data_IF_166507497726
#
_entry.id   IF_166507497726
#
_cell.length_a   1.000
_cell.length_b   1.000
_cell.length_c   1.000
_cell.angle_alpha   90.00
_cell.angle_beta   90.00
_cell.angle_gamma   90.00
#
_symmetry.space_group_name_H-M   'P 1'
#
loop_
_entity.id
_entity.type
_entity.pdbx_description
1 polymer ?
#
# COMPACT_ATOMS: atom_id res chain seq x y z
N UNK A 1 14.77 -15.98 -9.63
CA UNK A 1 13.75 -14.91 -9.98
C UNK A 1 14.07 -13.85 -9.35
N UNK A 2 14.23 -12.55 -9.94
CA UNK A 2 14.40 -11.60 -9.32
C UNK A 2 13.19 -11.43 -8.57
N UNK A 3 12.90 -10.58 -7.69
CA UNK A 3 11.80 -10.46 -6.53
C UNK A 3 11.39 -8.91 -7.62
N UNK A 4 9.86 -9.40 -8.46
CA UNK A 4 9.55 -8.26 -9.03
C UNK A 4 9.55 -6.95 -7.64
N UNK A 5 9.78 -6.06 -7.80
CA UNK A 5 9.76 -4.55 -6.97
C UNK A 5 7.54 -4.13 -7.06
N UNK A 6 7.15 -3.85 -5.91
CA UNK A 6 5.96 -3.53 -6.41
C UNK A 6 5.76 -1.80 -6.43
N UNK A 7 6.42 -1.26 -5.69
CA UNK A 7 6.89 0.38 -6.01
C UNK A 7 8.43 0.25 -6.69
N UNK A 8 8.34 1.42 -7.24
CA UNK A 8 9.41 1.89 -7.56
C UNK A 8 10.28 2.74 -6.87
N UNK A 9 11.31 3.40 -6.49
CA UNK A 9 11.96 3.88 -5.67
C UNK A 9 11.63 5.15 -5.25
N UNK A 10 11.28 6.51 -6.74
CA UNK A 10 10.22 7.45 -6.46
C UNK A 10 9.04 7.19 -6.03
N UNK A 11 8.76 6.27 -6.34
CA UNK A 11 7.03 5.93 -5.20
C UNK A 11 7.01 5.78 -3.98
N UNK A 12 8.41 5.07 -3.74
CA UNK A 12 8.46 4.55 -2.09
C UNK A 12 8.67 6.02 -1.40
N UNK A 13 9.64 6.86 -2.27
CA UNK A 13 9.84 8.06 -1.34
C UNK A 13 8.50 9.03 -1.30
N UNK A 14 7.71 8.90 -2.29
CA UNK A 14 6.62 10.32 -1.99
C UNK A 14 5.27 9.72 -1.66
N UNK A 15 5.67 8.34 -1.19
CA UNK A 15 4.07 7.27 -0.20
C UNK A 15 3.99 8.19 0.90
N UNK A 16 5.11 8.42 1.76
CA UNK A 16 4.84 9.23 3.28
C UNK A 16 4.18 10.43 2.71
N UNK A 17 4.48 11.37 1.95
CA UNK A 17 3.62 12.94 0.95
C UNK A 17 4.37 13.92 2.12
N UNK A 18 5.33 13.41 2.46
CA UNK A 18 6.12 14.90 3.18
C UNK A 18 6.64 15.74 2.30
N UNK A 19 6.44 15.72 1.18
CA UNK A 19 7.15 16.65 0.12
C UNK A 19 6.39 17.64 -0.66
N UNK A 20 4.97 16.71 -0.85
CA UNK A 20 4.02 17.06 -1.31
C UNK A 20 2.70 17.83 -0.79
N UNK A 21 2.91 18.52 0.24
CA UNK A 21 1.70 18.90 0.98
C UNK A 21 1.62 20.66 1.01
N UNK A 22 0.38 20.94 0.45
CA UNK A 22 -0.18 22.61 0.14
C UNK A 22 0.48 22.94 1.61
N UNK A 23 0.54 24.34 1.51
CA UNK A 23 0.41 24.94 2.82
C UNK A 23 -0.83 25.22 4.38
N UNK A 24 -1.97 24.75 3.49
CA UNK A 24 -3.11 24.52 4.09
C UNK A 24 -3.25 22.98 4.77
N UNK A 25 -2.55 21.64 3.98
CA UNK A 25 -2.10 20.92 4.54
C UNK A 25 -1.19 20.53 5.64
N UNK A 26 -0.65 21.44 5.07
CA UNK A 26 1.07 21.25 6.20
C UNK A 26 0.49 21.90 7.94
N UNK A 27 -0.04 23.13 8.03
CA UNK A 27 -0.66 23.71 8.49
C UNK A 27 -1.24 22.83 9.32
N UNK A 28 -2.32 21.76 8.70
CA UNK A 28 -3.54 21.40 9.48
C UNK A 28 -2.89 19.94 10.16
N UNK A 29 -1.66 19.27 9.44
CA UNK A 29 -1.22 17.98 10.02
C UNK A 29 -0.11 18.68 11.48
N UNK A 30 0.41 19.92 11.46
CA UNK A 30 1.62 19.91 12.00
C UNK A 30 1.43 21.16 13.31
N UNK A 31 -0.14 21.82 13.17
CA UNK A 31 0.09 23.00 13.94
C UNK A 31 -0.07 22.35 15.22
N UNK A 32 0.59 22.48 16.82
CA UNK A 32 0.37 22.15 17.67
C UNK A 32 -0.70 22.99 18.50
N UNK A 33 -1.50 22.63 19.30
CA UNK A 33 -2.32 22.53 20.34
C UNK A 33 -1.63 23.62 21.65
N UNK A 34 -2.32 23.95 22.14
CA UNK A 34 -2.08 24.33 23.60
C UNK A 34 -1.58 23.06 24.42
N UNK A 35 -2.73 22.16 24.29
CA UNK A 35 -2.07 21.19 25.20
C UNK A 35 -0.74 20.41 24.70
N UNK A 36 -0.63 20.54 23.49
CA UNK A 36 0.30 19.66 22.85
C UNK A 36 1.71 20.61 23.37
N UNK A 37 0.91 21.78 22.77
CA UNK A 37 2.81 22.91 23.59
C UNK A 37 3.20 22.89 25.62
N UNK A 38 1.75 22.36 26.57
CA UNK A 38 2.38 21.89 27.46
C UNK A 38 3.35 20.99 27.74
N UNK A 39 2.30 19.75 27.51
CA UNK A 39 3.59 18.45 26.91
C UNK A 39 4.29 18.32 26.68
N UNK A 40 4.76 19.17 25.28
CA UNK A 40 6.40 19.31 25.27
C UNK A 40 7.34 20.14 25.91
N UNK A 41 6.51 21.54 26.68
CA UNK A 41 7.11 22.18 27.65
C UNK A 41 7.60 21.62 28.91
N UNK A 42 7.28 19.99 29.34
CA UNK A 42 7.76 19.20 30.11
C UNK A 42 8.46 19.02 29.71
N UNK A 43 10.00 18.88 29.21
CA UNK A 43 11.20 18.63 28.27
C UNK A 43 11.72 19.74 28.37
N UNK A 44 12.91 19.44 29.77
CA UNK A 44 13.93 20.79 30.22
C UNK A 44 15.03 21.14 28.75
N UNK A 45 15.17 20.42 27.78
CA UNK A 45 16.15 21.05 26.92
C UNK A 45 15.89 21.57 25.72
N UNK A 46 15.87 22.05 25.17
CA UNK A 46 15.41 22.56 23.93
C UNK A 46 15.58 21.86 22.45
N UNK A 47 16.25 21.21 22.51
CA UNK A 47 16.00 20.05 21.40
C UNK A 47 15.40 18.50 22.03
N UNK A 48 15.16 18.29 22.93
CA UNK A 48 14.10 17.44 23.61
C UNK A 48 12.74 18.10 23.28
N UNK A 49 12.45 19.10 23.69
CA UNK A 49 11.38 20.18 23.58
C UNK A 49 10.57 19.64 21.81
N UNK A 50 11.84 20.04 21.07
CA UNK A 50 12.19 20.38 19.56
C UNK A 50 11.69 19.18 18.76
N UNK A 51 12.27 17.95 19.35
CA UNK A 51 12.89 16.39 19.27
C UNK A 51 11.34 15.62 18.96
N UNK A 52 10.82 15.89 20.80
CA UNK A 52 9.51 15.48 20.92
C UNK A 52 8.74 16.13 20.06
N UNK A 53 8.42 17.24 19.73
CA UNK A 53 7.21 18.02 19.25
C UNK A 53 7.52 17.61 17.30
N UNK A 54 8.87 17.32 16.40
CA UNK A 54 8.62 16.61 15.76
C UNK A 54 8.34 15.23 15.67
N UNK A 55 8.80 14.35 16.52
CA UNK A 55 8.18 12.67 16.74
C UNK A 55 6.35 12.80 16.35
N UNK A 56 5.98 14.12 17.20
CA UNK A 56 4.67 14.23 17.35
C UNK A 56 3.68 14.11 16.43
N UNK A 57 4.63 15.28 15.88
CA UNK A 57 3.76 15.53 14.11
C UNK A 57 4.15 14.68 13.26
N UNK A 58 5.04 13.63 13.15
CA UNK A 58 5.74 12.88 12.10
C UNK A 58 4.78 11.34 12.64
N UNK A 59 4.20 11.28 13.71
CA UNK A 59 3.50 10.35 14.14
C UNK A 59 1.82 10.35 13.97
N UNK A 60 1.42 11.76 14.12
CA UNK A 60 0.35 12.40 13.74
C UNK A 60 0.05 12.38 12.01
N UNK A 61 1.46 12.66 11.58
CA UNK A 61 1.16 12.49 10.05
C UNK A 61 2.61 12.81 9.39
N UNK A 62 2.97 11.51 8.56
CA UNK A 62 2.50 10.61 7.80
C UNK A 62 1.78 9.58 8.46
N UNK A 63 2.39 9.54 10.11
CA UNK A 63 1.76 8.52 11.13
C UNK A 63 2.92 7.53 11.30
N UNK A 64 4.50 7.88 10.66
CA UNK A 64 5.77 7.12 11.24
C UNK A 64 6.46 7.63 11.97
N UNK A 65 7.75 6.64 12.67
CA UNK A 65 8.39 7.49 13.05
C UNK A 65 9.80 7.87 12.76
N UNK A 66 10.37 8.68 13.47
CA UNK A 66 11.80 9.32 13.09
C UNK A 66 12.76 8.07 12.81
N UNK A 67 12.69 6.93 12.50
CA UNK A 67 13.65 5.81 12.50
C UNK A 67 13.13 5.13 10.99
N UNK A 68 11.54 5.80 10.92
CA UNK A 68 11.42 4.90 9.21
C UNK A 68 11.57 6.31 8.11
N UNK A 69 12.09 7.45 8.54
CA UNK A 69 12.47 8.52 7.94
C UNK A 69 13.84 8.85 7.19
N UNK A 70 14.10 8.98 5.75
CA UNK A 70 15.75 9.20 6.02
C UNK A 70 16.22 10.39 6.32
N UNK A 71 15.36 11.56 6.29
CA UNK A 71 15.71 12.51 6.62
C UNK A 71 14.10 13.56 7.06
N UNK A 72 14.12 14.35 8.09
CA UNK A 72 13.31 15.36 8.09
C UNK A 72 13.42 16.96 7.35
N UNK A 73 12.38 16.79 6.37
CA UNK A 73 12.23 18.03 5.89
C UNK A 73 12.12 19.80 6.58
N UNK A 74 13.50 20.24 6.59
CA UNK A 74 13.96 21.53 6.93
C UNK A 74 12.77 22.29 7.17
N UNK A 75 11.68 22.74 6.20
CA UNK A 75 10.48 23.43 6.76
C UNK A 75 9.81 22.89 7.34
N UNK A 76 9.68 21.38 7.41
CA UNK A 76 8.63 20.91 9.08
C UNK A 76 9.76 21.38 9.92
N UNK A 77 11.17 21.14 10.31
CA UNK A 77 11.89 21.65 11.43
C UNK A 77 11.45 22.98 12.42
N UNK A 78 11.43 23.96 11.38
CA UNK A 78 11.55 25.34 11.24
C UNK A 78 9.87 26.08 11.82
N UNK A 79 8.81 24.94 10.89
CA UNK A 79 7.43 25.41 11.51
C UNK A 79 7.10 24.83 12.67
N UNK A 80 7.66 23.62 13.00
CA UNK A 80 7.45 23.36 14.88
C UNK A 80 8.41 24.02 15.77
N UNK A 81 9.47 24.68 14.87
CA UNK A 81 10.36 25.20 16.54
C UNK A 81 9.62 26.48 16.74
N UNK A 82 9.53 27.13 15.39
CA UNK A 82 8.42 28.41 15.62
C UNK A 82 7.51 28.56 16.70
N UNK A 83 6.48 27.55 16.13
CA UNK A 83 5.40 27.20 17.33
C UNK A 83 6.10 26.93 18.98
N UNK A 84 6.96 26.61 19.08
CA UNK A 84 7.59 26.30 20.44
C UNK A 84 8.44 27.44 20.79
N UNK A 85 8.70 27.93 20.13
CA UNK A 85 10.17 29.26 20.49
C UNK A 85 11.26 28.82 20.41
N UNK A 86 11.73 28.03 19.79
CA UNK A 86 13.14 27.08 19.79
C UNK A 86 13.72 27.37 18.61
N UNK A 87 15.11 27.74 18.40
CA UNK A 87 15.98 27.44 17.83
C UNK A 87 15.68 26.47 17.16
N UNK A 88 15.85 26.06 15.25
CA UNK A 88 15.50 24.76 14.42
C UNK A 88 17.23 24.33 14.62
N UNK A 89 17.75 24.78 14.80
CA UNK A 89 19.56 24.28 14.61
C UNK A 89 19.80 23.24 16.00
N UNK A 90 19.16 23.35 16.82
CA UNK A 90 19.28 22.09 18.00
C UNK A 90 18.79 21.09 17.99
N UNK A 91 17.75 20.95 17.05
CA UNK A 91 17.23 19.50 15.91
C UNK A 91 18.40 18.54 15.95
N UNK A 92 19.49 19.41 15.26
CA UNK A 92 20.62 18.21 15.24
C UNK A 92 21.07 18.18 16.38
N UNK A 93 21.35 17.60 17.46
CA UNK A 93 21.69 17.49 18.58
C UNK A 93 20.72 16.54 19.61
N UNK A 94 19.40 16.45 18.71
CA UNK A 94 18.27 15.64 19.16
C UNK A 94 18.65 14.35 18.68
N UNK A 95 18.43 14.71 17.36
CA UNK A 95 19.53 13.13 16.78
C UNK A 95 20.41 12.40 16.92
N UNK A 96 20.99 12.54 17.68
CA UNK A 96 22.51 11.46 18.26
C UNK A 96 21.90 10.73 19.22
N UNK A 97 20.97 10.88 19.93
CA UNK A 97 20.83 9.91 21.14
C UNK A 97 19.43 8.98 21.04
N UNK A 98 19.55 7.46 20.75
CA UNK A 98 18.43 6.75 20.27
C UNK A 98 17.69 6.57 21.82
N UNK A 99 18.15 6.10 22.85
CA UNK A 99 17.86 6.32 24.01
C UNK A 99 16.27 7.52 24.17
N UNK A 100 16.76 8.44 23.89
CA UNK A 100 16.00 9.66 24.22
C UNK A 100 14.47 9.37 23.34
N UNK A 101 14.85 9.35 21.61
CA UNK A 101 14.06 9.09 20.86
C UNK A 101 13.10 8.27 21.45
N UNK A 102 13.28 7.10 21.60
CA UNK A 102 12.53 5.80 22.25
C UNK A 102 11.68 6.11 23.04
N UNK A 103 12.35 6.59 24.38
CA UNK A 103 11.29 7.07 25.61
C UNK A 103 10.02 8.39 24.93
N UNK A 104 10.61 9.70 24.31
CA UNK A 104 9.62 10.42 23.67
C UNK A 104 8.76 9.45 23.16
N UNK A 105 8.91 8.35 22.05
CA UNK A 105 8.00 7.85 21.57
C UNK A 105 6.96 7.17 22.00
N UNK A 106 7.62 6.59 23.26
CA UNK A 106 6.39 5.80 24.08
C UNK A 106 5.25 6.57 24.83
N UNK A 107 5.70 7.82 25.53
CA UNK A 107 5.36 8.91 25.96
C UNK A 107 4.20 9.58 25.16
N UNK A 108 4.84 9.90 23.94
CA UNK A 108 3.60 10.67 22.80
C UNK A 108 2.43 8.95 22.82
N UNK A 109 2.89 7.86 22.43
CA UNK A 109 1.68 6.61 22.17
C UNK A 109 0.83 6.54 24.03
N UNK A 110 1.65 6.95 24.64
CA UNK A 110 0.67 7.19 26.23
C UNK A 110 -0.01 8.11 26.10
N UNK A 111 0.23 9.24 25.98
CA UNK A 111 -0.42 10.54 25.81
C UNK A 111 -1.56 11.02 25.16
N UNK A 112 -1.04 10.23 23.33
CA UNK A 112 -1.87 10.64 22.31
C UNK A 112 -3.02 9.22 21.50
N UNK A 113 -2.69 7.97 22.54
CA UNK A 113 -2.98 6.24 22.34
C UNK A 113 -2.98 6.01 21.07
N UNK A 114 -1.60 6.22 20.87
CA UNK A 114 -1.17 5.68 19.40
C UNK A 114 -0.68 3.86 19.88
N UNK A 115 -0.61 3.16 18.94
CA UNK A 115 -0.14 2.01 19.15
C UNK A 115 1.11 1.42 18.18
N UNK A 116 1.35 0.39 18.67
CA UNK A 116 2.90 -0.25 17.69
C UNK A 116 1.75 -1.10 16.97
N UNK A 117 2.16 -1.10 15.59
CA UNK A 117 2.45 -2.21 14.35
C UNK A 117 2.91 -3.30 15.45
N UNK A 118 1.72 -4.78 15.22
CA UNK A 118 2.65 -5.76 16.06
C UNK A 118 1.72 -6.88 14.89
N UNK A 119 1.66 -7.96 15.87
CA UNK A 119 1.02 -9.06 15.04
C UNK A 119 -0.47 -9.21 14.97
N UNK A 120 -1.30 -8.52 16.04
CA UNK A 120 -2.30 -8.54 15.59
C UNK A 120 -3.01 -7.43 14.69
N UNK A 121 -2.50 -6.94 14.65
CA UNK A 121 -2.74 -5.00 13.40
C UNK A 121 -2.32 -6.28 12.21
N UNK A 122 -1.00 -6.98 12.14
CA UNK A 122 -0.81 -7.48 10.93
C UNK A 122 -1.72 -8.24 10.43
N UNK A 123 -2.60 -9.15 11.20
CA UNK A 123 -3.03 -10.50 10.89
C UNK A 123 -4.43 -9.47 10.10
N UNK A 124 -5.11 -8.65 10.83
CA UNK A 124 -6.16 -7.58 10.38
C UNK A 124 -6.15 -6.87 9.54
N UNK A 125 -5.49 -6.19 8.94
CA UNK A 125 -4.72 -5.59 8.25
C UNK A 125 -4.93 -6.60 6.96
N UNK A 126 -4.06 -8.36 7.13
CA UNK A 126 -3.74 -8.98 5.81
C UNK A 126 -5.52 -9.04 5.30
N UNK A 127 -6.06 -9.27 6.60
CA UNK A 127 -7.14 -9.88 6.25
C UNK A 127 -8.34 -8.99 4.81
N UNK A 128 -8.25 -7.94 5.71
CA UNK A 128 -8.88 -6.63 4.66
C UNK A 128 -7.83 -6.19 3.55
N UNK A 129 -6.51 -6.38 3.42
CA UNK A 129 -6.14 -6.03 2.15
C UNK A 129 -6.69 -7.54 0.98
N UNK A 130 -6.48 -9.16 1.76
CA UNK A 130 -6.91 -10.16 0.66
C UNK A 130 -8.26 -9.34 -0.18
N UNK A 131 -9.20 -9.00 1.13
CA UNK A 131 -10.27 -8.77 0.34
C UNK A 131 -10.66 -7.77 -0.76
N UNK A 132 -9.59 -6.34 -0.29
CA UNK A 132 -9.63 -5.45 -1.63
C UNK A 132 -8.97 -5.90 -2.57
N UNK A 133 -7.88 -6.86 -2.52
CA UNK A 133 -7.28 -7.06 -3.52
C UNK A 133 -7.93 -7.84 -4.56
N UNK A 134 -8.80 -8.93 -3.95
CA UNK A 134 -10.05 -9.39 -4.74
C UNK A 134 -10.37 -8.53 -5.84
N UNK A 135 -11.14 -7.04 -5.60
CA UNK A 135 -11.48 -6.03 -6.31
C UNK A 135 -10.56 -5.41 -7.15
N UNK A 136 -9.56 -5.21 -6.70
CA UNK A 136 -8.54 -4.22 -7.17
C UNK A 136 -6.96 -4.58 -6.84
N UNK A 137 -6.19 -5.20 -7.91
CA UNK A 137 -5.45 -5.71 -7.65
C UNK A 137 -3.56 -4.78 -7.65
N UNK A 138 -3.91 -3.55 -7.78
CA UNK A 138 -2.97 -2.75 -8.18
C UNK A 138 -2.51 -2.13 -6.50
N UNK A 139 -1.48 -2.23 -6.96
CA UNK A 139 -0.50 -2.39 -5.48
C UNK A 139 -0.34 -0.75 -4.91
N UNK A 140 0.32 0.08 -5.93
CA UNK A 140 -0.18 1.21 -5.10
C UNK A 140 -1.30 1.64 -4.44
N UNK A 141 -2.65 1.16 -5.10
CA UNK A 141 -3.76 1.52 -4.17
C UNK A 141 -3.92 0.84 -2.87
N UNK A 142 -3.40 -0.54 -3.05
CA UNK A 142 -3.92 -1.24 -2.01
C UNK A 142 -2.65 -1.01 -1.02
N UNK A 143 -1.65 -0.03 -0.88
CA UNK A 143 -0.73 0.70 -0.56
C UNK A 143 -0.87 1.37 0.34
N UNK A 144 -1.62 2.24 -0.43
CA UNK A 144 -2.07 4.21 0.39
C UNK A 144 -3.23 3.23 1.23
N UNK A 145 -4.64 2.23 0.38
CA UNK A 145 -5.71 2.03 1.41
C UNK A 145 -5.26 1.19 2.94
N UNK A 146 -4.10 0.37 2.70
CA UNK A 146 -3.18 0.00 4.08
C UNK A 146 -2.99 1.57 4.99
N UNK A 147 -2.30 2.10 4.54
CA UNK A 147 -1.74 3.45 5.52
C UNK A 147 -2.92 3.72 5.72
N UNK A 148 -3.83 4.03 5.09
CA UNK A 148 -4.68 5.05 5.52
C UNK A 148 -5.71 4.63 7.11
N UNK A 149 -5.80 2.99 6.43
CA UNK A 149 -6.50 1.94 7.91
C UNK A 149 -5.48 2.29 9.00
N UNK A 150 -4.16 2.30 8.91
CA UNK A 150 -3.44 2.30 10.01
C UNK A 150 -3.15 3.86 10.98
N UNK A 151 -2.88 4.76 9.75
CA UNK A 151 -3.89 5.96 10.26
C UNK A 151 -5.05 6.31 11.64
N UNK A 152 -6.26 5.75 10.61
CA UNK A 152 -7.27 6.21 11.32
C UNK A 152 -7.41 5.42 12.85
N UNK A 153 -6.62 4.02 12.73
CA UNK A 153 -6.93 3.29 14.01
C UNK A 153 -5.68 3.74 14.90
N UNK A 154 -4.65 4.87 14.73
CA UNK A 154 -3.99 5.47 15.38
C UNK A 154 -2.52 4.61 15.52
N UNK A 155 -2.39 3.81 14.67
CA UNK A 155 -1.69 2.94 14.78
C UNK A 155 -0.07 2.94 13.40
N UNK A 156 0.88 3.24 14.29
CA UNK A 156 2.18 3.72 13.99
C UNK A 156 2.57 3.15 12.83
N UNK A 157 2.80 3.39 11.75
CA UNK A 157 2.95 2.80 10.56
C UNK A 157 4.67 1.99 10.75
N UNK A 158 4.21 0.91 10.26
CA UNK A 158 5.83 0.29 9.94
C UNK A 158 6.15 0.76 8.58
N UNK A 159 7.70 -0.42 8.54
CA UNK A 159 8.38 0.16 7.57
C UNK A 159 7.63 0.02 6.13
N UNK A 160 7.61 0.65 4.95
CA UNK A 160 7.21 0.79 3.81
C UNK A 160 7.25 -0.70 3.00
N UNK A 161 8.82 -1.08 3.40
CA UNK A 161 9.39 -2.41 3.09
C UNK A 161 8.34 -4.05 3.80
N UNK A 162 7.47 -3.67 5.14
CA UNK A 162 7.06 -4.61 5.44
C UNK A 162 5.35 -4.06 4.92
N UNK A 163 5.00 -3.24 4.99
CA UNK A 163 3.85 -3.08 3.59
C UNK A 163 3.72 -3.29 2.77
N UNK A 164 4.88 -3.19 1.57
CA UNK A 164 4.78 -3.84 0.23
C UNK A 164 4.80 -4.86 0.62
N UNK A 165 5.69 -6.06 1.61
CA UNK A 165 5.41 -7.45 1.89
C UNK A 165 4.45 -8.19 2.02
N UNK A 166 3.54 -7.11 3.16
CA UNK A 166 1.62 -8.09 3.39
C UNK A 166 0.98 -7.80 2.13
N UNK A 167 1.05 -6.97 1.40
CA UNK A 167 0.43 -6.24 -0.05
C UNK A 167 0.49 -7.48 -1.08
N UNK A 168 1.83 -8.04 -1.29
CA UNK A 168 2.77 -8.54 -2.05
C UNK A 168 1.62 -10.27 -1.74
N UNK A 169 1.80 -10.57 -0.39
CA UNK A 169 1.50 -11.71 0.02
C UNK A 169 -0.27 -11.24 0.18
N UNK A 170 -0.81 -10.93 0.23
CA UNK A 170 -2.63 -10.27 0.01
C UNK A 170 -2.52 -10.98 -1.32
N UNK A 171 -1.77 -10.13 -2.52
CA UNK A 171 -2.42 -9.78 -3.36
C UNK A 171 -2.23 -11.87 -4.04
N UNK A 172 -1.10 -12.40 -3.90
CA UNK A 172 -0.63 -13.19 -4.20
C UNK A 172 -2.05 -14.88 -3.33
N UNK A 173 -2.85 -14.65 -2.25
CA UNK A 173 -3.51 -15.57 -1.78
C UNK A 173 -4.85 -15.16 -2.55
N UNK A 174 -5.42 -13.45 -2.44
CA UNK A 174 -6.46 -13.47 -3.20
C UNK A 174 -6.48 -13.49 -4.42
N UNK A 175 -5.72 -13.62 -5.50
CA UNK A 175 -5.53 -14.60 -6.41
C UNK A 175 -5.75 -15.84 -6.78
N UNK A 176 -4.75 -16.56 -5.34
CA UNK A 176 -5.57 -17.45 -5.26
C UNK A 176 -6.50 -18.32 -5.19
N UNK A 177 -7.25 -17.28 -4.19
CA UNK A 177 -8.68 -17.61 -4.07
C UNK A 177 -9.61 -17.48 -5.68
N UNK A 178 -9.45 -16.11 -5.92
CA UNK A 178 -10.13 -15.71 -7.26
C UNK A 178 -10.20 -17.05 -8.31
N UNK A 179 -8.80 -17.95 -8.38
CA UNK A 179 -8.55 -18.90 -9.07
C UNK A 179 -9.37 -20.49 -8.57
N UNK A 180 -9.17 -20.28 -7.66
CA UNK A 180 -10.32 -21.79 -6.97
C UNK A 180 -11.36 -21.39 -7.31
N UNK A 181 -11.83 -20.59 -7.01
CA UNK A 181 -13.39 -20.02 -7.18
C UNK A 181 -13.82 -19.88 -8.57
N UNK A 182 -12.76 -19.78 -9.48
CA UNK A 182 -13.41 -19.79 -10.71
C UNK A 182 -13.06 -21.30 -11.49
N UNK A 183 -12.33 -21.74 -10.61
CA UNK A 183 -11.71 -23.71 -10.95
C UNK A 183 -12.45 -24.26 -10.46
N UNK A 184 -12.76 -24.75 -9.14
CA UNK A 184 -13.51 -25.43 -8.48
C UNK A 184 -14.68 -26.62 -8.92
N UNK A 185 -15.58 -25.83 -9.92
CA UNK A 185 -16.77 -26.14 -10.38
C UNK A 185 -16.56 -26.65 -11.88
N UNK A 186 -14.95 -26.48 -12.09
CA UNK A 186 -14.93 -27.44 -14.02
C UNK A 186 -14.84 -29.01 -13.51
N UNK A 187 -15.18 -29.43 -14.33
CA UNK A 187 -14.86 -30.73 -14.73
C UNK A 187 -13.52 -30.77 -14.75
N UNK A 188 -13.15 -32.06 -14.95
CA UNK A 188 -11.79 -32.45 -15.16
C UNK A 188 -11.41 -32.27 -17.07
N UNK A 189 -12.52 -32.82 -17.64
CA UNK A 189 -12.45 -32.66 -18.97
C UNK A 189 -12.18 -30.88 -19.63
N UNK A 190 -13.05 -30.06 -18.94
CA UNK A 190 -12.71 -28.76 -18.84
C UNK A 190 -11.59 -28.06 -18.21
N UNK A 191 -11.06 -28.73 -17.30
CA UNK A 191 -9.72 -28.53 -16.96
C UNK A 191 -8.98 -28.53 -18.03
N UNK A 192 -8.28 -29.98 -18.83
CA UNK A 192 -7.69 -30.32 -19.65
C UNK A 192 -7.78 -29.74 -20.75
N UNK A 193 -9.36 -29.10 -21.19
CA UNK A 193 -9.16 -28.25 -22.59
C UNK A 193 -8.92 -26.60 -22.28
N UNK A 194 -8.97 -26.27 -20.78
CA UNK A 194 -7.94 -24.92 -20.70
C UNK A 194 -6.80 -25.07 -20.47
N UNK A 195 -6.39 -26.15 -20.17
CA UNK A 195 -4.85 -26.25 -20.70
C UNK A 195 -3.88 -26.46 -22.14
N UNK A 196 -4.79 -27.09 -23.17
CA UNK A 196 -4.99 -27.17 -24.68
C UNK A 196 -4.73 -25.49 -24.44
N UNK A 197 -5.42 -24.74 -24.06
CA UNK A 197 -5.48 -23.08 -25.20
C UNK A 197 -3.94 -22.61 -24.76
N UNK A 198 -3.52 -23.16 -23.73
CA UNK A 198 -1.66 -22.67 -23.36
C UNK A 198 -0.67 -23.21 -24.16
N UNK A 199 -1.39 -24.24 -24.58
CA UNK A 199 -0.15 -25.23 -25.30
C UNK A 199 0.37 -25.05 -26.38
N UNK A 200 1.55 -24.86 -26.82
CA UNK A 200 2.75 -24.62 -27.86
C UNK A 200 3.26 -25.74 -28.50
N UNK A 201 2.70 -27.01 -28.40
CA UNK A 201 3.28 -28.59 -28.37
C UNK A 201 3.94 -28.57 -30.35
N UNK A 202 3.39 -26.83 -30.87
CA UNK A 202 3.40 -27.88 -32.54
C UNK A 202 4.57 -26.49 -32.81
N UNK A 203 5.48 -26.50 -32.95
CA UNK A 203 6.72 -25.53 -33.84
C UNK A 203 6.19 -24.46 -34.65
N UNK A 204 6.06 -23.29 -34.68
CA UNK A 204 5.53 -22.45 -34.97
C UNK A 204 3.84 -21.93 -35.89
N UNK A 205 3.52 -22.23 -34.84
CA UNK A 205 1.70 -22.29 -35.01
C UNK A 205 1.74 -21.31 -33.75
N UNK A 206 0.99 -20.43 -33.74
CA UNK A 206 0.14 -19.43 -32.44
C UNK A 206 -0.37 -20.60 -31.56
N UNK A 207 -0.44 -20.37 -30.30
CA UNK A 207 -0.87 -21.04 -29.48
C UNK A 207 -2.63 -20.86 -29.81
N UNK A 208 -3.95 -21.27 -29.15
CA UNK A 208 -5.01 -20.80 -29.41
C UNK A 208 -5.53 -19.51 -28.44
N UNK A 209 -4.76 -19.43 -27.51
CA UNK A 209 -4.94 -17.97 -26.64
C UNK A 209 -4.54 -16.93 -27.24
N UNK A 210 -2.96 -16.89 -27.88
CA UNK A 210 -2.55 -16.24 -29.11
C UNK A 210 -3.97 -15.76 -29.88
N UNK A 211 -4.39 -16.61 -30.82
CA UNK A 211 -5.12 -16.56 -31.51
C UNK A 211 -6.64 -15.80 -30.87
N UNK A 212 -7.10 -16.62 -29.89
CA UNK A 212 -8.14 -15.85 -29.47
C UNK A 212 -7.97 -14.37 -29.08
N UNK A 213 -7.19 -13.93 -28.89
CA UNK A 213 -6.64 -12.79 -28.39
C UNK A 213 -6.20 -11.83 -29.43
N UNK A 214 -6.07 -12.12 -30.40
CA UNK A 214 -6.21 -11.31 -32.12
C UNK A 214 -7.03 -10.38 -31.99
N UNK A 215 -6.84 -8.87 -32.00
CA UNK A 215 -7.94 -8.16 -32.45
C UNK A 215 -9.04 -8.34 -34.18
N UNK A 216 -10.04 -7.87 -34.07
CA UNK A 216 -10.71 -8.24 -34.74
C UNK A 216 -10.17 -7.07 -35.74
N UNK A 217 -9.93 -7.77 -37.16
CA UNK A 217 -9.77 -6.83 -38.23
C UNK A 217 -10.75 -5.59 -38.87
N UNK A 218 -9.99 -4.71 -39.66
CA UNK A 218 -11.54 -4.02 -40.27
C UNK A 218 -12.57 -5.16 -40.65
N UNK A 219 -13.91 -3.90 -40.32
CA UNK A 219 -15.10 -4.54 -40.87
C UNK A 219 -15.07 -5.23 -41.95
N UNK A 220 -15.44 -6.79 -42.27
CA UNK A 220 -15.31 -7.17 -43.22
C UNK A 220 -16.42 -8.44 -43.03
N UNK A 221 -16.86 -9.74 -44.09
CA UNK A 221 -17.05 -10.80 -43.67
C UNK A 221 -16.26 -11.78 -42.95
N UNK A 222 -15.10 -11.73 -43.69
CA UNK A 222 -14.40 -12.70 -42.99
C UNK A 222 -14.20 -12.42 -41.68
N UNK A 223 -14.31 -10.96 -41.34
CA UNK A 223 -13.60 -10.78 -39.72
C UNK A 223 -14.46 -11.27 -38.81
N UNK A 224 -15.72 -11.02 -39.64
CA UNK A 224 -16.95 -11.41 -38.74
C UNK A 224 -17.09 -13.13 -38.47
N UNK A 225 -16.38 -13.64 -39.46
CA UNK A 225 -16.32 -15.33 -39.64
C UNK A 225 -15.63 -15.89 -38.76
N UNK A 226 -14.25 -15.18 -38.49
CA UNK A 226 -13.43 -15.62 -37.67
C UNK A 226 -14.06 -15.11 -36.02
N UNK A 227 -14.39 -13.77 -35.81
CA UNK A 227 -15.08 -13.68 -34.52
C UNK A 227 -16.12 -15.05 -34.16
N UNK A 228 -16.85 -15.76 -34.94
CA UNK A 228 -17.54 -16.41 -34.61
C UNK A 228 -17.14 -18.27 -34.52
N UNK A 229 -15.75 -18.19 -35.48
CA UNK A 229 -15.09 -19.11 -35.05
C UNK A 229 -14.58 -19.01 -33.51
N UNK A 230 -14.11 -18.08 -32.89
CA UNK A 230 -13.21 -17.40 -31.77
C UNK A 230 -14.79 -17.98 -30.69
N UNK A 231 -15.68 -17.48 -30.70
CA UNK A 231 -17.03 -17.75 -30.14
C UNK A 231 -17.32 -19.41 -29.99
N UNK A 232 -17.11 -19.72 -31.09
CA UNK A 232 -17.49 -21.38 -31.02
C UNK A 232 -16.48 -22.42 -30.32
N UNK A 233 -15.38 -21.78 -30.41
CA UNK A 233 -14.33 -22.18 -29.59
C UNK A 233 -14.38 -22.34 -28.32
N UNK A 234 -14.36 -20.68 -27.62
CA UNK A 234 -14.91 -20.37 -26.49
C UNK A 234 -16.04 -21.49 -25.99
N UNK A 235 -17.06 -21.75 -26.34
CA UNK A 235 -18.79 -22.34 -26.23
C UNK A 235 -17.96 -24.00 -26.38
N UNK A 236 -17.47 -24.48 -26.85
CA UNK A 236 -16.94 -25.37 -26.94
C UNK A 236 -15.73 -26.06 -25.86
N UNK A 237 -15.34 -25.24 -25.11
CA UNK A 237 -14.76 -25.43 -24.01
C UNK A 237 -15.98 -25.57 -22.60
N UNK A 238 -17.17 -24.93 -22.70
CA UNK A 238 -18.51 -25.48 -22.21
C UNK A 238 -18.02 -24.74 -20.44
N UNK A 239 -17.46 -23.70 -20.56
CA UNK A 239 -17.55 -22.65 -19.84
C UNK A 239 -18.70 -22.29 -19.00
N UNK A 240 -19.32 -22.83 -17.64
CA UNK A 240 -20.77 -21.66 -17.88
C UNK A 240 -20.16 -20.68 -16.64
N UNK A 241 -19.77 -19.33 -17.09
CA UNK A 241 -19.40 -18.31 -17.03
C UNK A 241 -20.83 -17.73 -16.13
N UNK A 242 -21.04 -18.60 -15.03
CA UNK A 242 -22.04 -17.66 -13.80
C UNK A 242 -21.60 -16.23 -13.23
N UNK A 243 -21.90 -15.29 -13.93
CA UNK A 243 -21.37 -13.73 -14.07
C UNK A 243 -21.85 -13.26 -12.65
N UNK A 244 -23.04 -13.50 -12.11
CA UNK A 244 -23.66 -13.37 -11.04
C UNK A 244 -22.75 -13.67 -9.43
N UNK A 245 -21.96 -13.94 -9.83
CA UNK A 245 -20.59 -14.14 -8.40
C UNK A 245 -19.55 -13.11 -8.56
N UNK A 246 -19.51 -12.02 -9.50
CA UNK A 246 -18.90 -10.55 -9.97
C UNK A 246 -19.66 -9.80 -9.85
N UNK A 247 -20.24 -9.53 -8.17
CA UNK A 247 -20.76 -8.25 -8.22
C UNK A 247 -19.78 -7.53 -7.39
N UNK A 248 -20.26 -6.21 -7.92
CA UNK A 248 -19.08 -5.54 -7.02
C UNK A 248 -19.07 -4.49 -5.44
#
# INVERSE_FOLDING_TARGET
>A
MAKKELLTGEQRENILELNQLSEFEFASYYSLSDDDIDVINHHRRDSNRLGFAIQLCLVRYPGCTLSNIKKVPQDLIQYVADQINVDSDVFSSYATRNTTKREHLEEIRQIYGYKNFDNYYSERIFKTLIQNAQENNNALFLIQTDINLLRDDKIILPTILTIEKLVSSARKQAEAIIFSILTDELSREQKDKLEKIIDSSLENQKTPLAWLRELPGHSSPDSFIKVIQRLKYIKNIGLKVNLCCIHP
#
